data_IF_337075923568
#
_entry.id   IF_337075923568
#
_cell.length_a   1.000
_cell.length_b   1.000
_cell.length_c   1.000
_cell.angle_alpha   90.00
_cell.angle_beta   90.00
_cell.angle_gamma   90.00
#
_symmetry.space_group_name_H-M   'P 1'
#
loop_
_entity.id
_entity.type
_entity.pdbx_description
1 polymer ?
#
# COMPACT_ATOMS: atom_id res chain seq x y z
N UNK A 1 11.40 -20.21 -20.17
CA UNK A 1 10.82 -20.38 -18.91
C UNK A 1 10.86 -18.67 -17.85
N UNK A 2 10.40 -17.75 -18.54
CA UNK A 2 10.22 -16.79 -17.99
C UNK A 2 9.01 -16.27 -17.62
N UNK A 3 7.96 -16.60 -17.76
CA UNK A 3 6.45 -16.36 -17.43
C UNK A 3 5.82 -16.82 -15.96
N UNK A 4 7.12 -17.55 -15.78
CA UNK A 4 7.21 -18.54 -14.03
C UNK A 4 7.69 -17.37 -13.17
N UNK A 5 8.61 -16.69 -13.64
CA UNK A 5 9.17 -15.75 -12.66
C UNK A 5 8.30 -14.74 -12.29
N UNK A 6 8.21 -14.46 -11.06
CA UNK A 6 7.43 -13.37 -10.55
C UNK A 6 8.58 -11.67 -10.53
N UNK A 7 8.01 -10.81 -11.26
CA UNK A 7 8.44 -9.70 -11.36
C UNK A 7 7.35 -8.53 -10.99
N UNK A 8 8.00 -8.03 -10.15
CA UNK A 8 7.27 -6.55 -10.15
C UNK A 8 7.19 -5.67 -10.91
N UNK A 9 5.68 -4.87 -11.50
CA UNK A 9 5.34 -4.21 -12.77
C UNK A 9 6.15 -2.59 -11.77
N UNK A 10 6.44 -2.13 -13.28
CA UNK A 10 6.87 -0.44 -12.84
C UNK A 10 6.62 0.49 -13.64
N UNK A 11 5.85 -0.24 -15.30
CA UNK A 11 4.93 0.82 -15.97
C UNK A 11 3.52 0.93 -15.31
N UNK A 12 3.63 1.18 -14.35
CA UNK A 12 1.99 1.28 -13.66
C UNK A 12 2.26 1.84 -12.15
N UNK A 13 1.14 1.86 -11.36
CA UNK A 13 0.77 1.82 -10.12
C UNK A 13 0.00 0.75 -9.78
N UNK A 14 0.38 -0.08 -8.40
CA UNK A 14 -0.41 -0.58 -7.50
C UNK A 14 -1.74 0.35 -6.85
N UNK A 15 -2.73 -0.04 -6.29
CA UNK A 15 -3.69 0.36 -5.74
C UNK A 15 -4.40 -0.43 -5.04
N UNK A 16 -4.61 -0.45 -3.75
CA UNK A 16 -5.42 -0.70 -2.62
C UNK A 16 -6.73 0.19 -2.41
N UNK A 17 -8.20 -0.25 -2.51
CA UNK A 17 -9.11 0.30 -2.65
C UNK A 17 -9.38 0.27 -1.40
N UNK A 18 -9.45 0.96 0.00
CA UNK A 18 -9.96 0.46 1.21
C UNK A 18 -11.45 1.24 1.74
N UNK A 19 -12.30 0.79 2.04
CA UNK A 19 -13.36 1.09 2.38
C UNK A 19 -14.04 0.77 4.10
N UNK A 20 -14.53 2.18 4.65
CA UNK A 20 -14.87 1.75 6.51
C UNK A 20 -15.70 2.67 6.49
N UNK A 21 -16.78 2.15 7.37
CA UNK A 21 -18.30 2.97 8.16
C UNK A 21 -17.62 3.02 9.15
N UNK A 22 -18.24 4.74 9.15
CA UNK A 22 -17.80 5.23 10.35
C UNK A 22 -18.82 5.74 10.26
N UNK A 23 -19.22 6.30 12.00
CA UNK A 23 -20.65 6.61 12.55
C UNK A 23 -20.93 8.06 12.54
N UNK A 24 -21.42 8.61 11.57
CA UNK A 24 -21.90 9.93 12.01
C UNK A 24 -22.65 10.81 13.60
N UNK A 25 -22.84 11.99 13.46
CA UNK A 25 -23.11 12.88 14.56
C UNK A 25 -24.59 12.21 14.83
N UNK A 26 -25.26 11.55 16.19
CA UNK A 26 -26.61 11.04 16.53
C UNK A 26 -27.21 12.57 17.05
N UNK A 27 -27.54 13.01 15.98
CA UNK A 27 -28.82 14.24 16.35
C UNK A 27 -30.16 13.82 16.78
N UNK A 28 -30.27 12.49 16.38
CA UNK A 28 -32.00 12.02 17.18
C UNK A 28 -31.77 10.58 17.59
N UNK A 29 -32.84 9.72 18.38
CA UNK A 29 -32.85 8.59 18.21
C UNK A 29 -33.61 7.84 17.40
N UNK A 30 -33.61 7.75 16.54
CA UNK A 30 -34.55 7.15 15.15
C UNK A 30 -33.62 7.22 14.40
N UNK A 31 -32.88 7.85 13.83
CA UNK A 31 -31.79 7.41 12.77
C UNK A 31 -30.76 7.58 13.34
N UNK A 32 -29.53 6.66 13.15
CA UNK A 32 -28.21 6.66 13.20
C UNK A 32 -27.78 7.01 11.56
N UNK A 33 -26.79 7.93 11.51
CA UNK A 33 -26.14 8.53 9.92
C UNK A 33 -25.36 7.88 10.27
N UNK A 34 -24.14 7.28 9.26
CA UNK A 34 -23.22 6.47 9.01
C UNK A 34 -22.69 7.18 7.09
N UNK A 35 -21.26 7.15 7.89
CA UNK A 35 -20.94 7.59 6.51
C UNK A 35 -19.93 7.36 6.00
N UNK A 36 -19.83 6.34 4.82
CA UNK A 36 -19.36 5.21 4.05
C UNK A 36 -17.48 6.30 3.45
N UNK A 37 -16.39 5.92 4.29
CA UNK A 37 -15.22 6.39 3.86
C UNK A 37 -14.72 5.53 2.56
N UNK A 38 -13.94 6.29 1.70
CA UNK A 38 -12.98 5.63 0.91
C UNK A 38 -11.90 6.44 1.00
N UNK A 39 -10.87 5.37 1.16
CA UNK A 39 -9.54 5.55 0.93
C UNK A 39 -8.59 4.41 -0.12
N UNK A 40 -7.69 5.76 -0.26
CA UNK A 40 -6.46 4.38 -1.74
C UNK A 40 -5.30 4.50 -0.62
N UNK A 41 -4.70 2.88 -0.99
CA UNK A 41 -3.49 3.20 -1.22
C UNK A 41 -2.55 2.30 -2.02
N UNK A 42 -1.39 4.06 -2.33
CA UNK A 42 -0.81 3.59 -3.43
C UNK A 42 0.65 3.11 -3.21
N UNK A 43 1.35 1.94 -4.30
CA UNK A 43 2.61 1.92 -4.76
C UNK A 43 3.13 2.11 -5.89
N UNK A 44 4.59 2.95 -6.49
CA UNK A 44 4.82 2.47 -7.25
C UNK A 44 6.35 2.18 -7.02
N UNK A 45 6.83 1.21 -7.91
CA UNK A 45 8.26 0.50 -7.79
C UNK A 45 8.89 1.40 -9.04
N UNK A 46 10.36 1.14 -8.65
CA UNK A 46 11.11 1.50 -9.33
C UNK A 46 12.51 0.66 -9.98
N UNK A 47 12.68 0.37 -11.03
CA UNK A 47 14.11 -0.88 -11.47
C UNK A 47 15.56 -0.40 -10.15
N UNK A 48 15.68 0.62 -9.71
CA UNK A 48 16.61 0.74 -8.50
C UNK A 48 16.41 -0.05 -7.28
N UNK A 49 15.04 -0.62 -6.92
CA UNK A 49 14.77 -1.06 -5.84
C UNK A 49 14.08 -0.22 -4.86
N UNK A 50 13.60 1.18 -5.22
CA UNK A 50 13.59 2.14 -4.87
C UNK A 50 11.66 2.25 -4.87
N UNK A 51 10.84 2.37 -4.08
CA UNK A 51 9.36 2.50 -4.27
C UNK A 51 8.61 3.94 -3.51
N UNK A 52 7.40 4.26 -4.22
CA UNK A 52 7.28 5.50 -3.66
C UNK A 52 5.66 4.85 -2.81
N UNK A 53 5.24 5.09 -1.82
CA UNK A 53 3.89 4.88 -0.69
C UNK A 53 3.54 6.43 -0.65
N UNK A 54 1.73 6.01 -0.65
CA UNK A 54 0.91 7.45 -0.50
C UNK A 54 -0.20 6.90 0.01
N UNK A 55 -0.63 7.02 1.20
CA UNK A 55 -2.14 6.71 1.29
C UNK A 55 -2.88 8.15 0.99
N UNK A 56 -4.14 7.79 -0.03
CA UNK A 56 -5.09 9.50 -0.10
C UNK A 56 -6.61 9.04 -0.30
N UNK A 57 -7.08 10.09 0.06
CA UNK A 57 -8.52 9.96 -0.32
C UNK A 57 -8.85 10.40 -2.09
N UNK A 58 -8.18 11.15 -3.06
CA UNK A 58 -7.75 11.15 -4.03
C UNK A 58 -8.03 9.97 -5.16
N UNK A 59 -8.50 10.77 -6.38
CA UNK A 59 -8.58 9.12 -7.21
C UNK A 59 -6.96 8.78 -8.24
N UNK A 60 -6.70 7.73 -8.52
CA UNK A 60 -5.32 7.35 -9.32
C UNK A 60 -4.84 8.23 -10.23
N UNK A 61 -5.76 9.07 -10.79
CA UNK A 61 -5.56 9.80 -11.83
C UNK A 61 -5.10 11.44 -11.51
N UNK A 62 -5.25 11.52 -10.27
CA UNK A 62 -4.88 12.95 -9.43
C UNK A 62 -3.37 12.53 -8.54
N UNK A 63 -3.47 11.25 -8.41
CA UNK A 63 -1.99 10.47 -7.76
C UNK A 63 -1.33 10.95 -8.47
N UNK A 64 -1.13 9.60 -9.47
CA UNK A 64 -0.32 9.77 -10.58
C UNK A 64 0.60 10.92 -10.58
N UNK A 65 -0.14 11.83 -10.58
CA UNK A 65 1.09 13.71 -10.90
C UNK A 65 2.42 13.43 -10.24
N UNK A 66 1.92 13.44 -8.64
CA UNK A 66 3.11 13.59 -7.64
C UNK A 66 3.45 12.26 -7.25
N UNK A 67 2.92 10.67 -8.22
CA UNK A 67 3.89 10.00 -7.79
C UNK A 67 4.79 9.76 -8.92
N UNK A 68 5.90 9.99 -8.75
CA UNK A 68 6.77 10.60 -9.80
C UNK A 68 8.50 10.29 -9.31
N UNK A 69 9.10 10.91 -10.71
CA UNK A 69 10.72 10.37 -9.39
C UNK A 69 11.17 11.90 -8.56
N UNK A 70 10.37 13.02 -8.91
CA UNK A 70 10.64 14.04 -8.04
C UNK A 70 9.71 14.15 -7.08
N UNK A 71 8.96 12.80 -6.61
CA UNK A 71 7.90 12.86 -5.30
C UNK A 71 7.96 13.48 -4.21
N UNK A 72 7.86 14.42 -3.74
CA UNK A 72 7.88 15.64 -2.40
C UNK A 72 7.31 14.87 -0.87
N UNK A 73 7.65 14.66 0.35
CA UNK A 73 7.07 14.45 1.49
C UNK A 73 6.01 15.54 1.35
N UNK A 74 6.29 17.07 0.77
CA UNK A 74 4.83 18.01 1.09
C UNK A 74 3.62 17.42 0.18
N UNK A 75 3.86 16.72 -0.76
CA UNK A 75 2.75 15.32 -1.11
C UNK A 75 1.87 14.62 -0.73
N UNK A 76 3.13 14.30 0.68
CA UNK A 76 2.34 13.09 1.30
C UNK A 76 2.62 12.02 0.51
N UNK A 77 4.04 11.76 -0.19
CA UNK A 77 4.61 10.58 -0.75
C UNK A 77 5.44 10.41 -0.20
N UNK A 78 5.76 8.87 0.49
CA UNK A 78 7.35 8.36 0.78
C UNK A 78 7.79 7.99 0.16
N UNK A 79 9.38 7.93 -0.03
CA UNK A 79 9.82 6.96 -0.50
C UNK A 79 10.60 6.30 0.61
N UNK A 80 11.00 5.01 0.21
CA UNK A 80 11.62 4.00 0.75
C UNK A 80 12.74 2.90 -0.33
N UNK A 81 12.57 1.67 0.37
CA UNK A 81 13.47 0.13 -0.43
C UNK A 81 12.40 -0.87 -0.35
N UNK A 82 12.64 -1.12 -1.75
CA UNK A 82 11.84 -2.56 -1.20
C UNK A 82 12.73 -3.56 -2.22
N UNK A 83 12.58 -5.06 -1.88
CA UNK A 83 13.38 -5.85 -1.77
C UNK A 83 12.30 -7.40 -2.98
N UNK A 84 12.51 -7.86 -3.82
CA UNK A 84 11.70 -9.02 -4.66
C UNK A 84 12.51 -10.51 -4.11
N UNK A 85 11.81 -11.27 -3.19
CA UNK A 85 12.58 -12.56 -2.90
C UNK A 85 11.64 -13.86 -3.59
N UNK A 86 11.66 -14.32 -4.48
CA UNK A 86 10.56 -15.11 -5.39
C UNK A 86 9.53 -14.54 -5.95
N UNK A 87 8.05 -14.64 -4.74
CA UNK A 87 7.27 -14.04 -4.87
C UNK A 87 6.41 -13.13 -3.80
N UNK A 88 7.89 -12.72 -2.94
CA UNK A 88 7.58 -12.19 -1.71
C UNK A 88 7.96 -10.74 -1.51
N UNK A 89 7.48 -9.82 -1.53
CA UNK A 89 7.69 -8.37 -1.72
C UNK A 89 7.88 -7.84 -0.16
N UNK A 90 9.00 -7.19 0.07
CA UNK A 90 9.33 -6.38 1.40
C UNK A 90 9.43 -4.50 0.91
N UNK A 91 8.52 -3.94 1.56
CA UNK A 91 8.18 -2.72 1.70
C UNK A 91 9.05 -2.34 3.05
N UNK A 92 9.76 -1.19 2.59
CA UNK A 92 10.13 -0.65 3.76
C UNK A 92 10.23 1.31 3.45
N UNK A 93 9.71 2.21 4.45
CA UNK A 93 9.99 3.71 4.48
C UNK A 93 10.31 3.76 5.47
N UNK A 94 10.52 5.21 5.82
CA UNK A 94 10.51 6.17 7.39
C UNK A 94 9.62 7.34 7.52
N UNK A 95 9.05 7.14 8.12
CA UNK A 95 8.06 8.35 8.05
C UNK A 95 8.86 9.16 9.08
N UNK A 96 9.27 10.86 8.17
CA UNK A 96 9.41 11.74 8.94
C UNK A 96 8.69 12.37 10.05
N UNK A 97 9.41 12.84 11.44
CA UNK A 97 8.68 13.62 12.08
C UNK A 97 9.62 13.55 13.67
N UNK A 98 9.14 14.13 14.63
CA UNK A 98 9.68 14.04 15.94
C UNK A 98 10.41 12.99 16.51
N UNK A 99 9.49 11.83 15.73
CA UNK A 99 9.79 10.17 16.10
C UNK A 99 9.89 9.74 14.99
N UNK A 100 11.19 9.32 14.23
CA UNK A 100 10.96 8.38 13.24
C UNK A 100 10.74 7.17 13.25
N UNK A 101 9.25 6.81 12.22
CA UNK A 101 8.64 5.92 12.47
C UNK A 101 8.79 4.63 10.95
N UNK A 102 9.52 3.67 11.74
CA UNK A 102 9.70 2.53 9.68
C UNK A 102 8.43 1.71 10.01
N UNK A 103 8.41 2.15 8.86
CA UNK A 103 6.62 1.60 8.36
C UNK A 103 7.68 0.52 7.04
N UNK A 104 6.35 -0.99 7.99
CA UNK A 104 6.86 -2.10 6.91
C UNK A 104 5.86 -2.79 6.55
N UNK A 105 6.47 -3.56 5.06
CA UNK A 105 4.77 -4.03 4.63
C UNK A 105 5.24 -5.71 4.21
N UNK A 106 4.70 -6.71 4.36
CA UNK A 106 5.15 -8.01 3.48
C UNK A 106 3.92 -7.81 2.80
N UNK A 107 4.53 -8.45 1.15
CA UNK A 107 3.43 -8.30 0.41
C UNK A 107 3.82 -9.54 -0.80
N UNK A 108 2.94 -10.34 -0.85
CA UNK A 108 3.08 -11.34 -2.06
C UNK A 108 2.32 -10.83 -3.25
N UNK A 109 3.09 -11.10 -4.57
CA UNK A 109 2.93 -10.97 -5.78
C UNK A 109 2.21 -11.95 -6.46
N UNK A 110 1.15 -11.86 -7.03
CA UNK A 110 0.07 -12.17 -7.76
C UNK A 110 -0.19 -12.07 -9.33
N UNK A 111 -0.23 -13.06 -9.93
CA UNK A 111 -0.88 -12.93 -11.17
C UNK A 111 -2.21 -13.06 -11.28
N UNK A 112 -3.34 -12.87 -11.76
CA UNK A 112 -4.63 -12.85 -12.27
C UNK A 112 -4.23 -13.48 -13.36
N UNK A 113 -3.67 -14.02 -14.57
CA UNK A 113 -2.93 -15.01 -15.13
C UNK A 113 -1.70 -15.29 -15.25
N UNK A 114 -0.73 -16.51 -15.71
CA UNK A 114 0.57 -16.74 -15.73
C UNK A 114 1.37 -15.52 -16.71
N UNK A 115 2.28 -14.94 -15.46
CA UNK A 115 2.92 -13.99 -15.66
C UNK A 115 2.34 -12.58 -15.58
N UNK A 116 1.44 -12.32 -15.07
CA UNK A 116 0.87 -10.90 -14.82
C UNK A 116 1.21 -9.90 -14.35
N UNK A 117 1.81 -10.87 -13.31
CA UNK A 117 2.14 -9.94 -12.01
C UNK A 117 1.36 -8.75 -11.35
N UNK A 118 -0.10 -8.67 -11.68
CA UNK A 118 -0.78 -7.41 -11.63
C UNK A 118 -1.62 -7.42 -9.87
N UNK A 119 -1.38 -8.19 -9.27
CA UNK A 119 -1.79 -8.33 -7.89
C UNK A 119 -0.68 -8.25 -6.89
N UNK A 120 -0.48 -7.66 -5.83
CA UNK A 120 0.23 -7.65 -4.48
C UNK A 120 -0.58 -7.55 -3.21
N UNK A 121 -0.73 -9.20 -2.47
CA UNK A 121 -1.44 -9.18 -1.78
C UNK A 121 -0.68 -8.58 -0.28
N UNK A 122 -1.42 -8.51 0.60
CA UNK A 122 -1.18 -7.01 1.94
C UNK A 122 -1.11 -7.85 2.71
N UNK A 123 0.13 -9.21 2.65
CA UNK A 123 0.42 -10.06 3.92
C UNK A 123 0.27 -9.03 5.52
N UNK A 124 1.36 -8.45 5.61
CA UNK A 124 1.55 -7.84 7.20
C UNK A 124 1.41 -6.72 7.14
N UNK A 125 0.99 -5.63 7.55
CA UNK A 125 1.73 -4.47 7.49
C UNK A 125 2.13 -3.84 9.15
N UNK A 126 3.16 -3.68 9.75
CA UNK A 126 3.60 -3.17 10.87
C UNK A 126 4.66 -1.57 10.60
N UNK A 127 4.52 -0.94 11.89
CA UNK A 127 5.35 0.04 12.06
C UNK A 127 5.67 -0.10 13.76
N UNK A 128 6.89 0.53 13.73
CA UNK A 128 7.94 0.35 14.49
C UNK A 128 8.50 1.90 14.99
N UNK A 129 9.02 1.84 16.19
CA UNK A 129 9.70 3.35 16.53
C UNK A 129 10.87 2.52 16.05
N UNK A 130 12.21 3.65 15.69
CA UNK A 130 13.29 3.48 15.46
C UNK A 130 13.66 4.44 16.23
N UNK A 131 15.11 3.68 17.32
CA UNK A 131 15.94 4.13 18.53
C UNK A 131 17.16 5.05 17.78
N UNK A 132 17.78 5.95 18.28
CA UNK A 132 18.53 7.05 18.20
C UNK A 132 20.13 6.22 17.33
N UNK A 133 20.33 5.26 17.32
CA UNK A 133 21.55 4.49 17.59
C UNK A 133 21.77 3.94 15.88
N UNK A 134 20.17 3.91 15.02
CA UNK A 134 20.69 4.06 14.24
C UNK A 134 20.70 2.58 13.03
N UNK A 135 20.75 1.19 14.41
CA UNK A 135 20.68 -0.15 13.41
C UNK A 135 19.70 0.06 13.38
N UNK A 136 19.34 -0.31 11.54
CA UNK A 136 18.48 -1.32 11.24
C UNK A 136 18.72 -2.70 11.02
N UNK A 137 17.73 -3.40 12.12
CA UNK A 137 17.98 -4.79 11.92
C UNK A 137 17.46 -5.42 11.37
N UNK A 138 18.57 -5.48 10.19
CA UNK A 138 17.40 -6.32 8.90
C UNK A 138 17.47 -7.79 9.30
N UNK A 139 16.51 -8.61 10.62
CA UNK A 139 16.57 -10.06 10.25
C UNK A 139 16.19 -10.59 9.22
N UNK A 140 17.19 -11.18 8.40
CA UNK A 140 16.90 -12.21 7.60
C UNK A 140 16.53 -13.24 8.52
N UNK A 141 14.77 -13.45 8.89
CA UNK A 141 13.91 -14.51 8.69
C UNK A 141 12.50 -14.92 8.94
N UNK A 142 12.01 -13.52 8.64
CA UNK A 142 10.52 -13.52 9.08
C UNK A 142 9.42 -14.36 8.30
N UNK A 143 9.67 -15.86 8.21
CA UNK A 143 8.74 -16.50 8.34
C UNK A 143 8.73 -17.45 9.50
N UNK A 144 10.15 -17.04 10.82
CA UNK A 144 10.09 -17.76 11.77
C UNK A 144 8.72 -17.37 13.04
N UNK A 145 8.40 -17.65 14.16
CA UNK A 145 7.91 -16.78 15.36
C UNK A 145 8.38 -16.04 15.32
N UNK A 146 7.55 -14.53 15.40
CA UNK A 146 7.84 -13.62 15.62
C UNK A 146 8.12 -13.09 17.61
N UNK A 147 9.02 -13.03 18.16
CA UNK A 147 9.54 -12.45 19.70
C UNK A 147 9.18 -11.09 19.03
N UNK A 148 7.94 -10.67 19.97
CA UNK A 148 7.66 -9.27 19.75
C UNK A 148 8.51 -8.49 20.74
N UNK A 149 9.09 -7.89 20.26
CA UNK A 149 10.11 -6.43 20.59
C UNK A 149 9.18 -5.67 20.46
N UNK A 150 9.56 -4.92 21.76
CA UNK A 150 8.01 -4.19 22.42
C UNK A 150 7.52 -3.05 21.43
N UNK A 151 8.15 -2.58 20.65
CA UNK A 151 7.64 -1.48 20.02
C UNK A 151 6.95 -1.62 18.94
N UNK A 152 6.78 -2.64 18.65
CA UNK A 152 6.34 -2.68 17.03
C UNK A 152 4.57 -3.01 16.86
N UNK A 153 4.04 -2.27 16.15
CA UNK A 153 2.44 -2.06 15.92
C UNK A 153 2.26 -3.25 14.72
N UNK A 154 1.25 -3.98 14.83
CA UNK A 154 0.82 -4.54 13.90
C UNK A 154 -0.14 -4.09 13.62
N UNK A 155 -0.97 -3.89 12.17
CA UNK A 155 -2.13 -3.27 11.70
C UNK A 155 -2.68 -4.50 10.90
N UNK A 156 -4.24 -5.07 11.89
CA UNK A 156 -4.77 -5.83 11.11
C UNK A 156 -6.20 -5.42 10.42
N UNK A 157 -5.98 -4.49 10.08
CA UNK A 157 -7.38 -4.00 9.17
C UNK A 157 -6.59 -2.88 7.81
N UNK A 158 -7.83 -3.10 7.00
CA UNK A 158 -7.07 -2.02 5.64
C UNK A 158 -6.26 -2.89 4.38
N UNK A 159 -6.34 -4.39 4.87
CA UNK A 159 -5.32 -5.28 3.81
C UNK A 159 -5.38 -5.94 2.94
N UNK A 160 -7.01 -4.72 2.05
CA UNK A 160 -7.32 -5.24 0.68
C UNK A 160 -6.03 -5.23 -0.14
N UNK A 161 -6.00 -6.37 -0.96
CA UNK A 161 -5.08 -6.52 -2.09
C UNK A 161 -4.93 -5.49 -3.35
N UNK A 162 -3.41 -5.14 -3.11
CA UNK A 162 -3.08 -3.71 -4.67
C UNK A 162 -3.22 -4.49 -6.00
N UNK A 163 -4.05 -3.89 -6.65
CA UNK A 163 -4.57 -3.98 -8.49
C UNK A 163 -3.46 -3.27 -9.35
N UNK A 164 -3.01 -3.79 -9.92
CA UNK A 164 -2.00 -3.28 -10.87
C UNK A 164 -3.08 -2.23 -12.07
N UNK A 165 -2.33 -0.49 -11.75
CA UNK A 165 -3.25 0.25 -12.90
C UNK A 165 -2.13 0.91 -13.94
N UNK A 166 -2.08 -0.15 -15.10
CA UNK A 166 -0.99 1.03 -16.17
C UNK A 166 -1.10 2.40 -16.42
N UNK A 167 0.14 2.94 -16.32
CA UNK A 167 -0.12 4.65 -16.28
C UNK A 167 -0.87 4.67 -17.90
N UNK A 168 -0.87 4.35 -18.99
CA UNK A 168 -1.87 3.86 -19.88
C UNK A 168 -3.33 3.85 -20.16
N UNK A 169 -3.75 3.26 -18.70
CA UNK A 169 -5.19 3.15 -18.44
C UNK A 169 -5.68 3.87 -17.38
N UNK A 170 -4.58 5.00 -17.00
CA UNK A 170 -4.89 5.65 -15.47
C UNK A 170 -6.50 6.75 -15.24
N UNK A 171 -6.27 7.17 -16.74
CA UNK A 171 -7.67 7.59 -16.97
C UNK A 171 -8.90 7.20 -16.63
N UNK A 172 -8.73 6.33 -17.42
CA UNK A 172 -9.96 5.36 -17.95
C UNK A 172 -10.17 4.32 -16.93
N UNK A 173 -9.45 4.58 -16.00
CA UNK A 173 -9.65 3.39 -14.20
C UNK A 173 -10.90 3.19 -13.82
N UNK A 174 -11.60 2.18 -13.32
CA UNK A 174 -12.58 2.07 -12.54
C UNK A 174 -12.50 2.24 -11.46
N UNK A 175 -11.09 2.37 -11.04
CA UNK A 175 -10.83 2.97 -9.75
C UNK A 175 -11.09 4.81 -9.32
N UNK A 176 -11.00 5.52 -10.87
CA UNK A 176 -11.29 6.86 -10.32
C UNK A 176 -13.13 7.16 -10.31
N UNK A 177 -13.82 5.82 -9.87
CA UNK A 177 -15.04 6.17 -10.30
C UNK A 177 -15.51 6.54 -8.69
N UNK A 178 -16.98 7.38 -8.45
CA UNK A 178 -16.94 7.72 -7.17
C UNK A 178 -17.61 6.57 -5.90
N UNK A 179 -17.68 6.67 -4.75
CA UNK A 179 -18.08 5.37 -4.20
C UNK A 179 -19.04 4.84 -4.28
N UNK A 180 -19.97 5.97 -4.78
CA UNK A 180 -21.49 5.64 -5.28
C UNK A 180 -21.31 4.99 -6.20
N UNK A 181 -20.98 5.37 -7.54
CA UNK A 181 -20.62 4.53 -8.38
C UNK A 181 -20.28 2.91 -8.22
N UNK A 182 -19.51 2.45 -7.08
CA UNK A 182 -18.81 1.61 -6.81
C UNK A 182 -18.34 0.76 -5.09
N UNK A 183 -19.78 0.81 -4.57
CA UNK A 183 -20.31 -0.06 -3.72
C UNK A 183 -19.27 -1.01 -3.15
N UNK A 184 -18.92 -2.19 -3.76
CA UNK A 184 -18.10 -2.90 -3.66
C UNK A 184 -16.69 -3.18 -4.50
N UNK A 185 -15.71 -3.83 -4.14
CA UNK A 185 -14.12 -3.85 -5.43
C UNK A 185 -14.04 -5.27 -4.72
N UNK A 186 -14.07 -6.34 -5.19
CA UNK A 186 -13.14 -7.16 -5.21
C UNK A 186 -11.99 -7.09 -6.34
N UNK A 187 -10.87 -7.10 -5.76
CA UNK A 187 -9.30 -7.30 -5.76
C UNK A 187 -9.07 -8.68 -6.15
N UNK A 188 -9.77 -9.09 -7.39
CA UNK A 188 -9.89 -10.87 -7.95
C UNK A 188 -8.65 -11.56 -8.24
#
# INVERSE_FOLDING_TARGET
>A
MWLLRSRIRIDGIYVSRNTYIRAGVREWNVTNPVHLVCYYRYMRFFPSGRFLYKTSGQTVKEVVKCMNFRASKTDGVFSGRYTLTDDKVEATFMYPGLRPTMWRAFLRLRGTTLGANNRLDLLSLSTSKVNSDGIIELEEDLFGSVELQEDVISHQRGLAPFTFVPFEEVETSVLNLPVEKMDYYVPG
#
